data_IF_370214587867
#
_entry.id   IF_370214587867
#
_cell.length_a   1.000
_cell.length_b   1.000
_cell.length_c   1.000
_cell.angle_alpha   90.00
_cell.angle_beta   90.00
_cell.angle_gamma   90.00
#
_symmetry.space_group_name_H-M   'P 1'
#
loop_
_entity.id
_entity.type
_entity.pdbx_description
1 polymer ?
#
# COMPACT_ATOMS: atom_id res chain seq x y z
N UNK A 1 -72.28 -34.66 76.13
CA UNK A 1 -71.03 -34.22 75.71
C UNK A 1 -71.31 -33.19 75.08
N UNK A 2 -70.45 -32.15 75.34
CA UNK A 2 -70.47 -30.49 74.26
C UNK A 2 -68.95 -30.94 73.83
N UNK A 3 -69.47 -30.74 72.41
CA UNK A 3 -68.53 -30.76 71.37
C UNK A 3 -68.01 -29.26 71.44
N UNK A 4 -66.60 -28.47 71.66
CA UNK A 4 -66.52 -27.19 71.47
C UNK A 4 -65.56 -26.85 69.60
N UNK A 5 -66.09 -26.15 69.33
CA UNK A 5 -65.24 -25.88 67.82
C UNK A 5 -64.47 -24.70 68.20
N UNK A 6 -63.34 -24.75 68.07
CA UNK A 6 -61.81 -24.27 68.12
C UNK A 6 -62.02 -23.09 66.32
N UNK A 7 -62.53 -22.07 66.50
CA UNK A 7 -62.05 -21.75 65.26
C UNK A 7 -60.88 -21.20 64.96
N UNK A 8 -59.93 -21.39 63.77
CA UNK A 8 -58.79 -20.81 63.63
C UNK A 8 -59.27 -19.87 62.71
N UNK A 9 -58.37 -18.50 62.87
CA UNK A 9 -58.37 -17.51 62.09
C UNK A 9 -57.15 -17.58 61.19
N UNK A 10 -57.17 -17.57 59.98
CA UNK A 10 -56.47 -17.63 59.15
C UNK A 10 -56.32 -15.72 59.02
N UNK A 11 -54.79 -15.66 59.42
CA UNK A 11 -54.37 -14.10 58.83
C UNK A 11 -53.72 -14.03 57.55
N UNK A 12 -54.15 -13.48 56.58
CA UNK A 12 -53.45 -13.24 55.68
C UNK A 12 -52.81 -12.49 55.49
N UNK A 13 -51.58 -12.30 55.31
CA UNK A 13 -50.27 -11.49 55.39
C UNK A 13 -50.16 -11.06 53.89
N UNK A 14 -50.56 -9.98 53.17
CA UNK A 14 -50.57 -9.88 52.05
C UNK A 14 -48.83 -8.89 51.86
N UNK A 15 -47.89 -9.30 51.01
CA UNK A 15 -46.34 -8.85 51.07
C UNK A 15 -46.65 -8.14 49.66
N UNK A 16 -46.98 -6.96 49.76
CA UNK A 16 -46.96 -6.55 48.99
C UNK A 16 -45.57 -6.07 48.33
N UNK A 17 -44.58 -7.22 47.87
CA UNK A 17 -43.13 -6.41 47.53
C UNK A 17 -43.43 -5.53 46.15
N UNK A 18 -43.06 -4.22 46.04
CA UNK A 18 -42.63 -3.16 45.55
C UNK A 18 -41.45 -3.91 44.63
N UNK A 19 -41.40 -4.45 43.26
CA UNK A 19 -40.15 -4.83 42.70
C UNK A 19 -39.59 -2.98 42.36
N UNK A 20 -38.78 -2.66 43.29
CA UNK A 20 -37.97 -1.42 42.84
C UNK A 20 -37.53 -1.69 41.29
N UNK A 21 -37.98 -1.41 40.21
CA UNK A 21 -37.24 -1.71 38.66
C UNK A 21 -35.79 -0.88 39.43
N UNK A 22 -34.67 -1.11 38.90
CA UNK A 22 -33.58 -0.48 38.54
C UNK A 22 -33.29 1.11 37.86
N UNK A 23 -33.74 2.35 38.34
CA UNK A 23 -33.44 3.27 37.56
C UNK A 23 -32.44 3.15 36.71
N UNK A 24 -32.81 3.22 35.17
CA UNK A 24 -31.48 3.06 34.13
C UNK A 24 -30.80 4.64 34.73
N UNK A 25 -29.60 4.79 34.92
CA UNK A 25 -28.74 5.59 35.65
C UNK A 25 -28.10 5.69 34.11
N UNK A 26 -28.10 6.81 33.56
CA UNK A 26 -28.07 7.12 32.04
C UNK A 26 -26.48 6.12 31.61
N UNK A 27 -26.60 5.79 30.88
CA UNK A 27 -25.88 4.98 29.53
C UNK A 27 -24.04 5.76 30.08
N UNK A 28 -23.30 5.73 31.06
CA UNK A 28 -22.11 6.71 31.06
C UNK A 28 -21.19 6.26 29.45
N UNK A 29 -20.84 7.01 28.79
CA UNK A 29 -20.35 6.94 27.57
C UNK A 29 -18.81 6.09 27.71
N UNK A 30 -18.78 4.83 27.88
CA UNK A 30 -17.39 4.24 28.27
C UNK A 30 -16.24 4.15 27.82
N UNK A 31 -15.69 5.40 27.64
CA UNK A 31 -14.53 6.11 26.74
C UNK A 31 -13.82 4.66 26.57
N UNK A 32 -13.44 4.08 25.10
CA UNK A 32 -13.26 3.07 24.83
C UNK A 32 -11.49 3.28 25.26
N UNK A 33 -10.79 2.92 25.51
CA UNK A 33 -9.51 2.49 26.24
C UNK A 33 -8.53 2.95 24.69
N UNK A 34 -7.40 4.34 24.61
CA UNK A 34 -6.91 4.56 23.71
C UNK A 34 -5.32 4.62 23.93
N UNK A 35 -4.72 4.33 23.37
CA UNK A 35 -2.92 4.63 23.39
C UNK A 35 -2.61 5.93 23.47
N UNK A 36 -3.45 6.90 22.30
CA UNK A 36 -3.08 7.83 21.73
C UNK A 36 -4.53 8.61 21.48
N UNK A 37 -4.29 10.07 21.14
CA UNK A 37 -5.20 10.40 20.33
C UNK A 37 -5.14 10.17 18.93
N UNK A 38 -6.35 9.90 18.13
CA UNK A 38 -5.80 10.07 16.79
C UNK A 38 -6.85 9.99 16.22
N UNK A 39 -7.42 10.58 14.89
CA UNK A 39 -8.12 10.58 13.95
C UNK A 39 -7.84 10.56 12.60
N UNK A 40 -6.79 11.28 12.04
CA UNK A 40 -6.20 10.96 10.60
C UNK A 40 -4.58 11.15 10.67
N UNK A 41 -3.94 10.56 9.80
CA UNK A 41 -2.67 10.82 9.32
C UNK A 41 -2.34 10.56 7.77
N UNK A 42 -1.54 11.15 7.28
CA UNK A 42 -0.72 10.91 6.01
C UNK A 42 0.19 10.00 6.05
N UNK A 43 1.08 8.71 5.97
CA UNK A 43 1.95 8.51 5.53
C UNK A 43 2.50 8.59 4.58
N UNK A 44 4.00 9.27 4.10
CA UNK A 44 4.58 10.13 3.07
C UNK A 44 5.98 8.68 2.73
N UNK A 45 6.54 9.26 2.04
CA UNK A 45 7.91 9.03 1.67
C UNK A 45 9.23 9.31 2.69
N UNK A 46 8.86 10.41 3.24
CA UNK A 46 9.04 11.24 4.33
C UNK A 46 10.45 11.82 3.69
N UNK A 47 10.08 12.29 2.57
CA UNK A 47 11.23 13.22 1.70
C UNK A 47 12.55 12.36 1.14
N UNK A 48 12.12 11.45 1.35
CA UNK A 48 12.98 10.03 0.44
C UNK A 48 12.66 9.84 -1.05
N UNK A 49 13.71 9.43 -1.77
CA UNK A 49 13.31 9.18 -3.54
C UNK A 49 14.36 7.88 -4.19
N UNK A 50 13.50 8.00 -4.97
CA UNK A 50 14.48 6.86 -5.60
C UNK A 50 13.89 5.44 -5.16
N UNK A 51 15.04 4.55 -5.33
CA UNK A 51 14.79 2.70 -5.14
C UNK A 51 15.10 2.60 -3.54
N UNK A 52 15.21 3.18 -2.81
CA UNK A 52 15.14 2.97 -1.07
C UNK A 52 13.88 3.59 -0.53
N UNK A 53 13.75 2.90 0.11
CA UNK A 53 12.01 3.99 1.05
C UNK A 53 13.40 4.78 2.45
N UNK A 54 12.46 5.62 3.20
CA UNK A 54 12.90 6.53 4.36
C UNK A 54 13.80 5.50 4.95
N UNK A 55 14.84 6.36 6.43
CA UNK A 55 15.06 5.92 7.40
C UNK A 55 14.38 6.23 8.66
N UNK A 56 13.77 6.12 10.35
CA UNK A 56 13.43 6.19 11.47
C UNK A 56 13.48 7.63 10.82
N UNK A 57 14.46 8.38 10.93
CA UNK A 57 15.05 9.54 11.31
C UNK A 57 14.28 10.81 10.30
N UNK A 58 14.41 9.90 9.03
CA UNK A 58 13.98 10.77 8.30
C UNK A 58 11.92 10.80 8.44
N UNK A 59 11.50 10.26 8.64
CA UNK A 59 10.09 10.26 9.32
C UNK A 59 9.77 10.82 10.11
N UNK A 60 10.62 10.77 11.42
CA UNK A 60 10.91 11.47 12.75
C UNK A 60 11.02 13.21 12.59
N UNK A 61 11.57 13.24 11.32
CA UNK A 61 11.76 15.01 10.96
C UNK A 61 10.71 15.13 9.96
N UNK A 62 9.62 14.22 9.24
CA UNK A 62 9.08 14.83 8.52
C UNK A 62 7.39 14.73 9.45
N UNK A 63 7.47 13.97 9.90
CA UNK A 63 6.14 13.95 10.81
C UNK A 63 5.82 15.11 12.32
N UNK A 64 4.89 15.51 13.02
CA UNK A 64 4.54 16.52 13.67
C UNK A 64 3.66 15.74 14.22
N UNK A 65 3.71 14.34 15.27
CA UNK A 65 2.50 13.37 15.65
C UNK A 65 2.84 13.76 17.17
N UNK A 66 2.05 13.15 18.16
CA UNK A 66 2.45 12.84 19.67
C UNK A 66 3.26 11.64 19.90
N UNK A 67 2.66 11.00 18.49
CA UNK A 67 3.52 9.58 19.04
C UNK A 67 4.44 8.95 17.79
N UNK A 68 4.94 9.96 16.98
CA UNK A 68 6.32 9.78 16.09
C UNK A 68 7.37 9.10 17.33
N UNK A 69 7.90 9.72 17.58
CA UNK A 69 9.12 9.45 18.79
C UNK A 69 8.95 8.44 20.03
N UNK A 70 7.80 7.88 19.87
CA UNK A 70 7.46 6.67 20.64
C UNK A 70 7.78 5.30 19.31
N UNK A 71 8.76 4.44 19.71
CA UNK A 71 8.79 3.80 18.95
C UNK A 71 7.78 2.29 19.74
N UNK A 72 7.43 2.28 20.17
CA UNK A 72 6.48 1.43 20.66
C UNK A 72 4.96 1.74 19.36
N UNK A 73 5.06 2.80 19.02
CA UNK A 73 3.67 3.32 18.51
C UNK A 73 4.14 3.51 17.20
N UNK A 74 5.29 4.18 16.85
CA UNK A 74 5.59 4.25 15.91
C UNK A 74 7.28 4.11 15.17
N UNK A 75 7.72 3.40 14.39
CA UNK A 75 8.97 2.70 13.99
C UNK A 75 9.14 2.25 12.66
N UNK A 76 10.66 2.38 12.21
CA UNK A 76 11.13 2.00 10.73
C UNK A 76 11.68 0.88 10.99
N UNK A 77 11.74 -0.75 11.47
CA UNK A 77 12.55 -1.41 11.25
C UNK A 77 13.47 -1.86 10.61
N UNK A 78 13.03 -1.70 9.30
CA UNK A 78 13.16 -2.39 7.74
C UNK A 78 13.07 -1.11 7.24
N UNK A 79 14.16 -0.63 6.56
CA UNK A 79 13.95 0.68 5.86
C UNK A 79 13.22 0.80 5.13
N UNK A 80 12.65 1.95 5.09
CA UNK A 80 11.35 2.02 3.95
C UNK A 80 9.89 1.52 4.64
N UNK A 81 9.67 0.68 5.50
CA UNK A 81 8.95 -0.26 5.95
C UNK A 81 8.25 0.53 7.71
N UNK A 82 7.38 1.46 7.13
CA UNK A 82 6.91 2.42 8.79
C UNK A 82 5.82 1.22 9.46
N UNK A 83 5.89 1.53 10.38
CA UNK A 83 5.55 0.03 11.51
C UNK A 83 4.29 1.05 12.60
N UNK A 84 3.13 1.10 12.15
CA UNK A 84 2.52 1.88 12.88
C UNK A 84 1.43 1.09 14.09
N UNK A 85 0.86 1.70 14.98
CA UNK A 85 0.64 0.72 16.25
C UNK A 85 -0.58 1.50 15.92
N UNK A 86 -1.92 0.63 16.13
CA UNK A 86 -3.36 1.10 16.00
C UNK A 86 -3.79 1.42 17.65
N UNK A 87 -4.28 2.81 17.89
CA UNK A 87 -4.31 3.95 19.27
C UNK A 87 -5.32 2.96 19.92
N UNK A 88 -6.81 2.82 19.02
CA UNK A 88 -8.24 2.20 19.42
C UNK A 88 -8.65 1.69 18.89
N UNK A 89 -8.96 0.08 19.20
CA UNK A 89 -9.80 -0.40 18.61
C UNK A 89 -11.41 0.37 17.78
N UNK A 90 -11.39 -0.27 16.48
CA UNK A 90 -12.45 0.81 15.95
C UNK A 90 -12.50 0.48 14.22
N UNK A 91 -13.24 1.22 13.27
CA UNK A 91 -12.78 0.98 11.95
C UNK A 91 -12.36 2.51 11.54
N UNK A 92 -11.27 2.07 10.41
CA UNK A 92 -10.50 2.72 10.09
C UNK A 92 -10.81 2.39 8.15
N UNK A 93 -10.56 3.90 8.10
CA UNK A 93 -10.70 3.83 6.47
C UNK A 93 -8.99 3.90 6.21
N UNK A 94 -9.13 3.09 5.17
CA UNK A 94 -7.26 3.60 4.78
C UNK A 94 -7.40 3.43 3.19
N UNK A 95 -6.62 5.04 2.60
CA UNK A 95 -6.19 5.11 1.22
C UNK A 95 -5.16 5.00 0.76
N UNK A 96 -4.83 3.92 -0.24
CA UNK A 96 -3.71 4.08 -0.31
C UNK A 96 -3.45 4.81 -1.57
N UNK A 97 -2.17 5.19 -1.86
CA UNK A 97 -1.96 5.52 -3.33
C UNK A 97 -0.59 5.31 -4.38
N UNK A 98 -0.90 4.78 -5.04
CA UNK A 98 0.82 4.29 -5.46
C UNK A 98 1.34 5.24 -6.20
N UNK A 99 2.51 5.56 -6.09
CA UNK A 99 3.87 6.40 -6.90
C UNK A 99 3.29 6.24 -8.65
N UNK A 100 3.62 7.47 -8.99
CA UNK A 100 3.83 7.49 -10.30
C UNK A 100 5.31 7.30 -11.24
N UNK A 101 5.35 6.37 -12.05
CA UNK A 101 6.47 6.26 -12.82
C UNK A 101 7.54 7.54 -13.35
N UNK A 102 8.83 7.52 -13.49
CA UNK A 102 9.26 8.51 -13.82
C UNK A 102 8.86 9.12 -14.96
N UNK A 103 9.04 10.43 -14.76
CA UNK A 103 8.66 11.68 -15.82
C UNK A 103 10.45 11.89 -16.57
N UNK A 104 10.21 12.28 -18.08
CA UNK A 104 11.30 12.89 -18.48
C UNK A 104 11.70 14.12 -17.47
N UNK A 105 13.05 14.81 -17.79
CA UNK A 105 13.14 15.62 -17.48
C UNK A 105 12.80 17.22 -17.58
N UNK A 106 13.00 16.71 -18.86
CA UNK A 106 11.85 18.47 -20.19
C UNK A 106 10.62 17.96 -19.81
N UNK A 107 9.95 17.14 -19.48
CA UNK A 107 8.30 16.92 -19.44
C UNK A 107 7.76 16.94 -20.44
N UNK A 108 8.63 16.17 -21.57
CA UNK A 108 8.10 16.06 -23.08
C UNK A 108 6.71 14.54 -22.60
N UNK A 109 7.33 14.16 -21.95
CA UNK A 109 6.17 12.98 -21.69
C UNK A 109 5.80 12.77 -20.17
N UNK A 110 4.54 12.55 -20.10
CA UNK A 110 3.97 11.87 -18.63
C UNK A 110 4.13 10.15 -18.53
N UNK A 111 4.41 9.95 -17.80
CA UNK A 111 4.53 8.37 -17.07
C UNK A 111 3.59 7.90 -16.45
N UNK A 112 3.18 6.76 -16.45
CA UNK A 112 1.93 6.04 -15.89
C UNK A 112 1.77 6.21 -14.48
N UNK A 113 -0.03 7.08 -14.30
CA UNK A 113 -0.09 7.59 -12.60
C UNK A 113 0.05 5.95 -11.64
N UNK A 114 0.01 6.33 -10.07
CA UNK A 114 -0.57 5.77 -10.07
C UNK A 114 -2.19 4.84 -9.09
N UNK A 115 -2.24 3.92 -8.83
CA UNK A 115 -3.45 3.99 -8.94
C UNK A 115 -4.32 4.51 -7.23
N UNK A 116 -5.02 4.56 -7.01
CA UNK A 116 -6.03 5.28 -5.51
C UNK A 116 -7.06 3.56 -5.26
N UNK A 117 -6.38 3.43 -4.28
CA UNK A 117 -7.07 1.97 -3.95
C UNK A 117 -7.80 2.39 -1.74
N UNK A 118 -9.24 2.32 -1.52
CA UNK A 118 -9.36 2.87 -0.66
C UNK A 118 -10.59 1.41 0.13
N UNK A 119 -10.39 1.32 1.74
CA UNK A 119 -11.52 0.50 2.10
C UNK A 119 -11.49 0.70 3.72
N UNK A 120 -12.34 0.48 4.10
CA UNK A 120 -12.59 0.51 5.75
C UNK A 120 -12.66 -0.91 6.25
N UNK A 121 -11.46 -0.70 7.27
CA UNK A 121 -11.25 -1.84 8.41
C UNK A 121 -11.65 -1.91 9.89
N UNK A 122 -12.06 -3.05 10.25
CA UNK A 122 -12.07 -3.13 11.64
C UNK A 122 -10.88 -4.06 11.86
N UNK A 123 -10.18 -2.63 13.11
CA UNK A 123 -8.45 -2.93 13.99
C UNK A 123 -8.63 -2.96 15.21
N UNK A 124 -8.59 -4.07 16.00
CA UNK A 124 -8.21 -3.84 17.49
C UNK A 124 -6.68 -2.84 17.86
N UNK A 125 -7.28 -1.90 19.12
CA UNK A 125 -6.30 -1.41 19.47
C UNK A 125 -4.64 -2.18 19.53
N UNK A 126 -3.87 -1.65 19.75
CA UNK A 126 -2.51 -2.74 19.38
C UNK A 126 -2.06 -3.15 18.17
N UNK A 127 -2.65 -3.34 17.27
CA UNK A 127 -2.83 -4.24 15.90
C UNK A 127 -1.37 -3.14 15.50
N UNK A 128 -0.03 -3.80 15.02
CA UNK A 128 0.87 -3.46 14.22
C UNK A 128 0.30 -3.54 12.75
N UNK A 129 0.29 -2.52 12.20
CA UNK A 129 0.47 -2.04 10.60
C UNK A 129 2.09 -1.90 10.20
N UNK A 130 2.47 -2.33 9.07
CA UNK A 130 3.99 -2.25 7.95
C UNK A 130 3.12 -1.48 7.23
N UNK A 131 3.72 -0.16 6.53
CA UNK A 131 3.09 0.68 5.96
C UNK A 131 4.39 1.13 5.28
N UNK A 132 4.38 0.52 3.28
CA UNK A 132 5.55 1.36 2.98
C UNK A 132 4.43 1.83 1.89
N UNK A 133 5.07 2.92 1.64
CA UNK A 133 4.78 4.08 0.48
C UNK A 133 6.06 3.90 -0.81
N UNK A 134 4.65 3.75 -1.95
CA UNK A 134 5.69 4.00 -2.83
C UNK A 134 6.34 5.47 -3.46
N UNK A 135 7.54 5.27 -3.85
CA UNK A 135 7.83 6.28 -4.47
C UNK A 135 8.29 6.31 -5.99
N UNK A 136 8.35 7.74 -6.67
CA UNK A 136 8.20 7.64 -8.06
C UNK A 136 9.52 7.32 -8.72
N UNK A 137 9.00 6.73 -9.99
CA UNK A 137 10.26 6.33 -10.92
C UNK A 137 11.08 7.54 -11.08
N UNK A 138 12.52 7.23 -11.27
CA UNK A 138 13.12 8.23 -11.74
C UNK A 138 13.64 8.31 -13.34
N UNK A 139 13.26 9.50 -14.03
CA UNK A 139 13.25 9.78 -15.44
C UNK A 139 14.51 10.57 -15.74
N UNK A 140 14.87 10.19 -17.46
CA UNK A 140 16.66 10.52 -17.80
C UNK A 140 16.05 12.20 -18.48
N UNK A 141 17.32 12.17 -18.95
CA UNK A 141 17.07 13.36 -19.94
C UNK A 141 16.18 13.38 -21.24
N UNK A 142 16.28 12.15 -21.80
CA UNK A 142 15.75 11.75 -22.82
C UNK A 142 15.24 10.08 -22.58
N UNK A 143 14.44 9.45 -23.22
CA UNK A 143 14.30 8.36 -23.39
C UNK A 143 12.61 7.34 -22.37
N UNK A 144 13.66 6.45 -21.93
CA UNK A 144 13.43 5.70 -21.10
C UNK A 144 13.47 5.81 -19.77
N UNK A 145 12.20 5.62 -18.78
CA UNK A 145 12.28 6.00 -17.44
C UNK A 145 11.88 4.68 -16.64
N UNK A 146 11.92 4.94 -15.10
CA UNK A 146 11.95 3.90 -14.16
C UNK A 146 10.42 4.07 -14.05
N UNK A 147 10.31 2.75 -13.27
CA UNK A 147 8.52 2.34 -13.13
C UNK A 147 8.37 2.97 -11.81
N UNK A 148 7.26 3.37 -11.00
CA UNK A 148 6.49 3.85 -9.88
C UNK A 148 6.52 2.61 -9.01
N UNK A 149 7.06 2.60 -7.74
CA UNK A 149 6.50 1.89 -6.66
C UNK A 149 4.97 1.65 -6.55
N UNK A 150 4.45 0.85 -5.77
CA UNK A 150 3.30 0.12 -5.02
C UNK A 150 3.33 0.40 -4.02
N UNK A 151 2.28 1.23 -3.05
CA UNK A 151 1.89 1.62 -1.47
C UNK A 151 1.03 0.23 -1.14
N UNK A 152 2.04 -0.18 0.20
CA UNK A 152 1.25 -1.57 0.88
C UNK A 152 0.97 -1.00 2.37
N UNK A 153 -0.41 -2.04 2.70
CA UNK A 153 -0.44 -1.68 4.09
C UNK A 153 -0.93 -3.40 4.34
N UNK A 154 -0.27 -3.69 5.38
CA UNK A 154 -0.48 -4.77 5.81
C UNK A 154 -0.17 -5.34 7.60
N UNK A 155 -0.78 -6.36 8.19
CA UNK A 155 -0.81 -6.45 9.61
C UNK A 155 -0.47 -7.88 9.49
N UNK A 156 -0.13 -8.07 10.49
CA UNK A 156 0.35 -9.88 11.04
C UNK A 156 -0.12 -10.67 10.75
N UNK A 157 0.30 -11.63 9.72
CA UNK A 157 2.14 -11.74 9.47
C UNK A 157 3.01 -11.14 8.87
N UNK A 158 2.42 -10.14 7.87
CA UNK A 158 2.96 -9.29 7.05
C UNK A 158 3.55 -10.01 5.67
N UNK A 159 3.39 -11.39 5.58
CA UNK A 159 3.83 -11.92 4.35
C UNK A 159 3.50 -13.07 3.73
N UNK A 160 1.69 -12.74 3.83
CA UNK A 160 0.84 -13.39 2.91
C UNK A 160 -0.02 -12.85 2.52
N UNK A 161 -1.15 -13.30 1.55
CA UNK A 161 -2.08 -12.45 1.05
C UNK A 161 -3.35 -12.14 2.27
N UNK A 162 -3.49 -13.17 2.98
CA UNK A 162 -4.52 -12.83 4.07
C UNK A 162 -3.78 -11.83 5.19
N UNK A 163 -2.57 -11.17 5.00
CA UNK A 163 -1.94 -10.10 5.98
C UNK A 163 -2.41 -8.64 5.37
N UNK A 164 -2.54 -8.51 3.78
CA UNK A 164 -2.83 -7.64 3.05
C UNK A 164 -4.40 -6.77 3.51
N UNK A 165 -4.06 -5.40 3.29
CA UNK A 165 -5.53 -4.60 4.02
C UNK A 165 -5.71 -4.48 2.55
N UNK A 166 -4.61 -3.44 2.20
CA UNK A 166 -4.82 -2.52 0.59
C UNK A 166 -3.33 -2.23 0.03
N UNK A 167 -3.30 -2.66 -1.04
CA UNK A 167 -1.89 -2.27 -1.78
C UNK A 167 -2.19 -1.15 -3.07
N UNK A 168 -1.85 -0.32 -3.48
CA UNK A 168 -2.15 -0.05 -4.39
C UNK A 168 -1.13 0.28 -5.13
N UNK A 169 -1.42 -0.27 -6.66
CA UNK A 169 -0.31 -0.16 -7.71
C UNK A 169 0.18 1.33 -8.53
N UNK A 170 1.84 1.25 -8.46
CA UNK A 170 2.25 1.89 -9.35
C UNK A 170 2.39 2.45 -10.49
N UNK A 171 2.62 3.35 -11.24
CA UNK A 171 2.72 3.43 -12.80
C UNK A 171 3.60 2.86 -13.25
N UNK A 172 3.48 2.91 -14.85
CA UNK A 172 4.70 2.79 -15.73
C UNK A 172 5.27 3.45 -16.18
N UNK A 173 6.62 3.68 -16.15
CA UNK A 173 7.50 4.69 -16.66
C UNK A 173 7.46 4.35 -18.53
N UNK A 174 8.33 6.05 -19.02
CA UNK A 174 7.96 6.04 -20.11
C UNK A 174 8.90 5.62 -21.22
N UNK A 175 9.05 5.26 -22.66
CA UNK A 175 9.88 4.58 -23.25
C UNK A 175 9.92 5.85 -25.20
N UNK A 176 11.42 6.39 -25.10
CA UNK A 176 11.48 6.94 -26.01
C UNK A 176 10.85 8.42 -25.92
N UNK A 177 10.76 9.58 -27.21
CA UNK A 177 9.97 10.26 -27.05
C UNK A 177 8.47 10.73 -27.36
N UNK A 178 7.80 9.45 -27.30
CA UNK A 178 6.68 9.21 -27.86
C UNK A 178 5.63 8.52 -26.89
N UNK A 179 5.97 7.71 -25.90
CA UNK A 179 4.67 6.62 -25.56
C UNK A 179 4.74 7.40 -23.71
N UNK A 180 3.64 7.69 -23.15
CA UNK A 180 3.21 7.54 -21.94
C UNK A 180 3.62 6.62 -21.23
N UNK A 181 4.11 6.05 -19.94
CA UNK A 181 3.74 4.78 -19.27
C UNK A 181 2.17 4.50 -18.97
N UNK A 182 1.75 3.31 -18.46
CA UNK A 182 0.99 2.88 -18.42
C UNK A 182 0.57 2.93 -16.67
N UNK A 183 -0.85 3.54 -16.52
CA UNK A 183 -1.08 3.43 -14.96
C UNK A 183 -1.02 2.27 -14.45
N UNK A 184 -1.17 2.21 -13.02
CA UNK A 184 -1.64 1.63 -11.94
C UNK A 184 -2.80 1.03 -12.08
N UNK A 185 -3.39 -0.26 -11.81
CA UNK A 185 -4.54 -0.80 -11.83
C UNK A 185 -4.93 -1.28 -10.88
N UNK A 186 -6.36 -1.16 -10.63
CA UNK A 186 -7.32 -1.52 -9.73
C UNK A 186 -7.37 -2.97 -9.48
N UNK A 187 -7.13 -3.94 -10.57
CA UNK A 187 -7.10 -5.23 -10.81
C UNK A 187 -5.93 -6.07 -10.16
N UNK A 188 -5.80 -7.33 -9.76
CA UNK A 188 -5.27 -7.89 -8.84
C UNK A 188 -3.48 -8.51 -9.45
N UNK A 189 -3.59 -8.61 -10.83
CA UNK A 189 -2.96 -8.54 -12.16
C UNK A 189 -2.34 -7.59 -12.49
N UNK A 190 -1.01 -7.20 -12.54
CA UNK A 190 -0.49 -6.18 -13.41
C UNK A 190 -0.70 -6.19 -15.06
N UNK A 191 -0.64 -5.10 -15.01
CA UNK A 191 -0.34 -4.63 -16.71
C UNK A 191 0.58 -5.10 -17.21
N UNK A 192 0.30 -5.82 -18.52
CA UNK A 192 1.10 -6.24 -19.92
C UNK A 192 1.89 -4.72 -20.09
N UNK A 193 3.66 -4.65 -20.14
CA UNK A 193 4.21 -3.48 -20.40
C UNK A 193 3.43 -3.35 -22.36
N UNK A 194 3.77 -2.27 -22.42
CA UNK A 194 2.87 -2.18 -24.17
C UNK A 194 3.79 -0.49 -24.73
N UNK A 195 2.62 -0.23 -25.96
CA UNK A 195 3.25 0.94 -26.62
C UNK A 195 3.32 0.67 -28.05
N UNK A 196 3.83 0.87 -29.26
CA UNK A 196 3.77 0.41 -30.22
C UNK A 196 4.05 -0.78 -30.84
N UNK A 197 5.20 -1.15 -29.68
CA UNK A 197 5.86 -2.42 -29.04
C UNK A 197 5.20 -3.67 -27.93
N UNK A 198 5.27 -4.67 -28.44
CA UNK A 198 4.77 -5.46 -27.51
C UNK A 198 5.37 -5.68 -26.30
N UNK A 199 5.26 -5.67 -25.03
CA UNK A 199 5.80 -5.57 -23.86
C UNK A 199 5.53 -6.85 -23.25
N UNK A 200 6.27 -7.64 -22.48
CA UNK A 200 6.24 -8.72 -21.45
C UNK A 200 4.85 -8.66 -20.62
N UNK A 201 4.23 -9.55 -19.88
CA UNK A 201 3.60 -9.94 -19.08
C UNK A 201 3.60 -9.30 -17.65
N UNK A 202 2.27 -8.63 -17.32
CA UNK A 202 2.19 -8.47 -15.91
C UNK A 202 2.65 -9.75 -15.04
N UNK A 203 2.73 -9.78 -13.76
CA UNK A 203 2.06 -10.79 -12.85
C UNK A 203 0.90 -10.88 -12.50
N UNK A 204 0.51 -11.82 -11.78
CA UNK A 204 -0.47 -12.28 -11.38
C UNK A 204 -0.19 -12.69 -9.85
N UNK A 205 -1.62 -13.18 -9.13
CA UNK A 205 -1.45 -13.89 -7.76
C UNK A 205 -0.52 -13.03 -6.71
N UNK A 206 0.01 -11.65 -6.49
CA UNK A 206 1.16 -11.30 -5.90
C UNK A 206 2.57 -11.92 -6.52
N UNK A 207 2.56 -12.07 -7.66
CA UNK A 207 3.99 -12.42 -8.14
C UNK A 207 4.11 -11.28 -9.27
N UNK A 208 5.80 -10.90 -9.19
CA UNK A 208 6.55 -9.94 -10.01
C UNK A 208 6.09 -9.91 -11.36
N UNK A 209 6.30 -9.05 -12.05
CA UNK A 209 6.22 -8.74 -13.77
C UNK A 209 7.27 -9.43 -14.64
N UNK A 210 6.97 -10.33 -15.54
CA UNK A 210 7.60 -10.72 -16.28
C UNK A 210 8.76 -9.67 -17.25
N UNK A 211 9.62 -10.20 -17.74
CA UNK A 211 11.07 -9.53 -18.67
C UNK A 211 11.64 -10.70 -19.65
N UNK A 212 12.12 -10.36 -20.92
CA UNK A 212 13.67 -11.24 -21.26
C UNK A 212 14.14 -11.07 -21.32
N UNK A 213 14.79 -12.42 -20.26
CA UNK A 213 16.21 -12.08 -19.29
C UNK A 213 17.36 -12.37 -20.51
N UNK A 214 17.22 -12.36 -22.10
CA UNK A 214 18.45 -12.63 -23.16
C UNK A 214 18.67 -11.50 -23.88
N UNK A 215 17.84 -10.48 -23.62
CA UNK A 215 18.08 -8.80 -24.55
C UNK A 215 17.68 -7.97 -24.02
N UNK A 216 16.78 -7.92 -23.10
CA UNK A 216 15.81 -7.21 -22.84
C UNK A 216 17.13 -6.13 -21.45
N UNK A 217 17.25 -4.86 -21.28
CA UNK A 217 17.57 -4.23 -20.16
C UNK A 217 16.98 -3.77 -19.44
N UNK A 218 15.10 -3.78 -19.45
CA UNK A 218 14.55 -3.42 -18.09
C UNK A 218 13.97 -4.59 -17.47
N UNK A 219 14.14 -4.55 -16.06
CA UNK A 219 12.95 -5.38 -15.34
C UNK A 219 12.29 -5.57 -15.14
N UNK A 220 11.16 -6.57 -14.78
CA UNK A 220 10.19 -6.56 -14.42
C UNK A 220 9.56 -5.86 -12.81
N UNK A 221 8.33 -5.42 -13.15
CA UNK A 221 7.81 -4.75 -11.81
C UNK A 221 8.02 -5.95 -11.11
N UNK A 222 8.09 -5.39 -9.25
CA UNK A 222 8.02 -6.08 -7.88
C UNK A 222 6.56 -6.67 -7.37
N UNK A 223 6.04 -7.49 -7.27
CA UNK A 223 5.16 -7.73 -6.50
C UNK A 223 5.04 -7.78 -5.27
N UNK A 224 4.05 -8.72 -4.30
CA UNK A 224 3.63 -9.03 -3.10
C UNK A 224 4.82 -10.01 -2.67
N UNK A 225 4.47 -11.17 -3.27
CA UNK A 225 5.54 -12.40 -2.99
C UNK A 225 6.47 -12.24 -3.67
N UNK A 226 6.76 -12.29 -4.82
CA UNK A 226 8.35 -12.58 -5.99
C UNK A 226 8.80 -11.21 -6.57
N UNK A 227 9.85 -11.03 -6.73
CA UNK A 227 10.51 -10.11 -7.25
C UNK A 227 10.48 -9.66 -8.93
N UNK A 228 10.27 -9.12 -9.25
CA UNK A 228 10.31 -8.78 -10.77
C UNK A 228 11.31 -9.68 -11.43
N UNK A 229 11.28 -10.26 -13.04
CA UNK A 229 12.27 -10.66 -13.65
C UNK A 229 13.28 -10.04 -13.75
N UNK A 230 14.59 -10.19 -13.83
CA UNK A 230 16.01 -9.44 -13.95
C UNK A 230 15.72 -9.08 -15.31
N UNK A 231 16.27 -8.34 -15.71
CA UNK A 231 16.95 -7.85 -17.11
C UNK A 231 18.36 -8.03 -17.04
N UNK A 232 18.37 -9.05 -18.80
CA UNK A 232 19.89 -10.15 -19.05
C UNK A 232 20.72 -9.27 -19.26
N UNK A 233 20.86 -8.03 -19.72
CA UNK A 233 22.18 -7.96 -20.46
C UNK A 233 23.36 -7.42 -19.64
N UNK A 234 22.69 -6.12 -18.75
CA UNK A 234 23.46 -5.38 -17.54
C UNK A 234 22.93 -5.15 -16.57
N UNK A 235 22.96 -6.60 -15.72
CA UNK A 235 22.47 -6.81 -14.15
C UNK A 235 21.20 -6.71 -14.29
N UNK A 236 20.92 -6.58 -12.57
CA UNK A 236 19.62 -7.12 -11.35
C UNK A 236 18.84 -5.35 -12.05
N UNK A 237 17.83 -5.15 -12.79
CA UNK A 237 16.69 -4.01 -12.88
C UNK A 237 15.79 -4.30 -12.46
N UNK A 238 15.54 -5.49 -11.91
CA UNK A 238 14.00 -6.02 -11.34
C UNK A 238 14.06 -4.93 -9.95
N UNK A 239 12.55 -4.56 -9.90
CA UNK A 239 11.70 -4.08 -8.57
C UNK A 239 12.04 -6.01 -7.52
N UNK A 240 12.38 -5.17 -6.53
CA UNK A 240 11.90 -6.36 -5.19
C UNK A 240 10.90 -6.29 -4.92
N UNK A 241 10.24 -7.39 -4.14
CA UNK A 241 8.86 -7.81 -3.79
C UNK A 241 8.73 -7.05 -2.49
N UNK A 242 7.43 -6.93 -1.68
CA UNK A 242 6.92 -6.51 -0.89
C UNK A 242 7.58 -6.87 0.19
N UNK A 243 7.39 -8.72 0.31
CA UNK A 243 8.30 -9.09 1.17
C UNK A 243 9.82 -9.44 1.22
N UNK A 244 10.44 -8.67 0.06
CA UNK A 244 12.16 -8.92 0.31
C UNK A 244 12.27 -7.22 0.21
N UNK A 245 11.25 -6.44 0.99
CA UNK A 245 11.51 -5.20 0.90
C UNK A 245 11.45 -4.08 0.23
N UNK A 246 11.13 -4.21 -0.49
CA UNK A 246 10.22 -3.40 -1.51
C UNK A 246 11.15 -2.45 -2.75
N UNK A 247 12.50 -2.93 -2.43
CA UNK A 247 13.58 -2.02 -3.39
C UNK A 247 13.12 -1.61 -4.72
N UNK A 248 13.46 -0.63 -5.37
CA UNK A 248 13.45 -0.38 -6.72
C UNK A 248 14.28 -0.98 -7.44
N UNK A 249 14.08 -0.83 -8.85
CA UNK A 249 15.28 -1.81 -9.94
C UNK A 249 16.18 -0.80 -9.71
N UNK A 250 17.25 -1.04 -10.22
CA UNK A 250 18.73 -0.68 -10.49
C UNK A 250 18.35 -0.39 -12.02
N UNK A 251 19.43 1.16 -11.70
CA UNK A 251 19.59 1.59 -13.53
C UNK A 251 21.29 1.24 -14.30
N UNK A 252 21.10 0.81 -15.16
CA UNK A 252 22.00 0.14 -15.77
C UNK A 252 23.75 1.40 -16.02
N UNK A 253 22.83 2.23 -16.82
CA UNK A 253 23.49 3.95 -17.04
C UNK A 253 22.04 5.35 -16.95
N UNK A 254 22.46 6.40 -16.23
CA UNK A 254 21.78 7.26 -16.51
C UNK A 254 20.52 7.63 -15.09
N UNK A 255 20.81 7.17 -14.43
CA UNK A 255 20.15 7.13 -13.45
C UNK A 255 18.36 6.61 -13.30
N UNK A 256 18.33 5.68 -14.48
CA UNK A 256 16.39 5.95 -14.78
C UNK A 256 16.49 3.94 -13.61
N UNK A 257 16.35 4.89 -11.91
CA UNK A 257 15.77 3.26 -11.34
C UNK A 257 14.23 3.99 -11.60
N UNK A 258 14.11 2.18 -10.73
CA UNK A 258 12.68 2.45 -9.92
C UNK A 258 12.22 2.87 -9.15
N UNK A 259 10.91 3.34 -8.98
CA UNK A 259 10.74 4.15 -7.34
C UNK A 259 10.40 2.83 -6.39
N UNK A 260 10.74 2.87 -4.92
CA UNK A 260 10.83 2.49 -3.92
C UNK A 260 9.11 1.91 -3.52
N UNK A 261 9.02 0.59 -3.66
CA UNK A 261 7.43 -0.29 -3.56
C UNK A 261 7.38 -1.26 -5.05
N UNK A 262 9.06 -1.97 -5.14
CA UNK A 262 9.00 -2.95 -6.94
C UNK A 262 8.78 -2.13 -7.71
N UNK A 263 8.97 -0.86 -8.02
CA UNK A 263 9.49 -0.32 -9.09
C UNK A 263 10.26 -0.42 -10.38
N UNK A 264 10.20 -1.38 -11.99
CA UNK A 264 11.29 -1.67 -12.44
C UNK A 264 12.23 -0.80 -12.46
N UNK A 265 13.69 -0.94 -12.73
CA UNK A 265 14.50 -0.01 -13.18
C UNK A 265 14.66 -0.29 -15.03
N UNK A 266 15.35 0.61 -15.35
CA UNK A 266 15.50 0.93 -17.00
C UNK A 266 17.09 1.05 -17.15
N UNK A 267 17.71 0.57 -18.35
CA UNK A 267 19.23 0.58 -18.15
C UNK A 267 19.25 2.09 -19.53
N UNK A 268 19.03 2.18 -20.59
CA UNK A 268 19.31 3.56 -21.26
C UNK A 268 18.19 3.95 -21.99
N UNK A 269 18.83 5.45 -22.72
CA UNK A 269 17.70 6.17 -23.73
C UNK A 269 16.83 5.32 -24.76
N UNK A 270 17.63 3.70 -25.06
CA UNK A 270 16.78 3.29 -26.29
C UNK A 270 15.88 1.71 -25.77
N UNK A 271 15.94 2.02 -24.29
CA UNK A 271 15.08 0.27 -23.70
C UNK A 271 14.02 0.73 -23.30
N UNK A 272 12.70 -0.11 -23.07
CA UNK A 272 11.91 -0.14 -22.90
C UNK A 272 11.57 0.87 -21.12
N UNK A 273 10.62 1.01 -21.19
CA UNK A 273 9.88 1.83 -19.77
C UNK A 273 10.04 0.54 -18.80
N UNK A 274 10.49 1.08 -17.18
CA UNK A 274 10.54 0.39 -16.53
C UNK A 274 8.86 0.52 -15.86
N UNK A 275 8.76 -1.03 -15.60
CA UNK A 275 6.89 -0.92 -14.93
C UNK A 275 7.15 -0.43 -13.52
N UNK A 276 5.48 -0.38 -12.90
CA UNK A 276 5.27 -0.27 -12.11
C UNK A 276 5.41 -1.70 -10.82
N UNK A 277 5.57 -1.22 -9.95
CA UNK A 277 4.91 -2.71 -8.55
C UNK A 277 4.18 -2.29 -7.92
N UNK A 278 3.37 -3.66 -7.29
CA UNK A 278 2.23 -3.05 -7.10
C UNK A 278 1.93 -4.54 -5.85
N UNK A 279 0.80 -5.07 -5.65
CA UNK A 279 0.26 -6.40 -5.69
C UNK A 279 0.67 -7.81 -6.30
N UNK A 280 0.61 -7.40 -7.71
CA UNK A 280 0.97 -7.96 -8.84
C UNK A 280 1.88 -6.91 -9.56
N UNK A 281 3.42 -7.40 -9.88
CA UNK A 281 4.33 -6.25 -10.58
C UNK A 281 3.93 -6.03 -12.16
N UNK A 282 4.19 -5.04 -12.68
CA UNK A 282 4.05 -4.43 -14.26
C UNK A 282 4.91 -4.98 -15.20
N UNK A 283 4.53 -5.63 -16.33
CA UNK A 283 5.46 -6.33 -17.48
C UNK A 283 6.49 -5.26 -17.70
N UNK A 284 7.81 -5.63 -17.84
CA UNK A 284 8.86 -4.67 -18.57
C UNK A 284 7.91 -4.09 -19.98
N UNK A 285 8.59 -2.76 -20.31
CA UNK A 285 8.43 -2.65 -22.22
C UNK A 285 9.73 -3.46 -22.66
N UNK A 286 9.33 -3.87 -23.91
CA UNK A 286 10.42 -4.40 -24.81
C UNK A 286 11.43 -3.63 -24.86
N UNK A 287 12.70 -4.08 -25.40
CA UNK A 287 13.88 -3.44 -25.98
C UNK A 287 13.67 -3.01 -27.08
N UNK A 288 12.57 -1.83 -27.10
CA UNK A 288 12.54 -0.52 -28.42
C UNK A 288 12.56 1.05 -27.77
N UNK A 289 12.94 1.71 -28.64
CA UNK A 289 12.60 2.95 -28.03
C UNK A 289 10.34 3.74 -28.16
N UNK A 290 10.05 2.42 -28.27
CA UNK A 290 8.19 2.49 -28.55
C UNK A 290 7.89 1.71 -27.49
N UNK A 291 8.28 0.79 -26.31
CA UNK A 291 7.62 0.00 -25.43
C UNK A 291 7.65 0.59 -24.12
N UNK A 292 6.94 0.70 -23.09
CA UNK A 292 6.87 1.40 -22.48
C UNK A 292 6.15 0.41 -20.95
N UNK A 293 6.34 0.69 -20.01
CA UNK A 293 6.79 -0.35 -18.81
C UNK A 293 4.95 -0.95 -18.79
N UNK A 294 4.31 -1.30 -18.11
CA UNK A 294 2.79 -1.79 -17.40
C UNK A 294 3.11 -1.56 -16.13
N UNK A 295 1.41 -0.71 -15.64
CA UNK A 295 1.13 -0.64 -14.63
C UNK A 295 1.28 -1.84 -13.49
N UNK A 296 1.55 -1.51 -11.90
CA UNK A 296 1.12 -2.45 -11.20
C UNK A 296 0.07 -2.77 -10.87
N UNK A 297 -0.59 -3.78 -10.37
CA UNK A 297 -2.02 -4.77 -9.85
C UNK A 297 -2.08 -3.87 -8.79
N UNK A 298 -3.26 -4.11 -7.76
CA UNK A 298 -3.81 -3.54 -6.94
C UNK A 298 -4.54 -4.48 -6.10
N UNK A 299 -4.76 -4.56 -4.61
CA UNK A 299 -5.55 -5.18 -3.68
C UNK A 299 -6.79 -4.74 -3.13
N UNK A 300 -7.71 -5.14 -2.27
CA UNK A 300 -8.27 -4.77 -1.55
C UNK A 300 -8.90 -5.45 -0.92
N UNK A 301 -9.40 -5.76 0.52
CA UNK A 301 -9.81 -6.58 1.44
C UNK A 301 -10.92 -5.93 2.57
N UNK A 302 -11.02 -4.42 2.16
CA UNK A 302 -11.90 -3.79 3.05
C UNK A 302 -13.07 -3.76 2.12
N UNK A 303 -13.84 -3.38 3.28
CA UNK A 303 -15.84 -2.88 3.02
C UNK A 303 -15.62 -1.83 2.35
N UNK A 304 -16.36 -1.18 1.73
CA UNK A 304 -17.18 0.42 1.52
C UNK A 304 -15.62 0.72 0.23
N UNK A 305 -15.61 -0.65 -0.68
CA UNK A 305 -14.90 -0.07 -1.40
C UNK A 305 -14.23 0.80 -2.63
N UNK A 306 -13.48 1.74 -2.59
CA UNK A 306 -13.55 2.82 -3.58
C UNK A 306 -12.14 3.06 -4.32
N UNK A 307 -12.06 2.27 -5.82
CA UNK A 307 -11.14 1.94 -6.00
C UNK A 307 -10.85 2.85 -7.66
N UNK A 308 -9.50 3.60 -8.03
CA UNK A 308 -9.39 4.40 -8.97
C UNK A 308 -8.07 3.89 -9.53
N UNK A 309 -7.91 3.44 -11.18
CA UNK A 309 -6.70 3.72 -11.72
C UNK A 309 -5.98 4.69 -11.82
N UNK A 310 -4.87 4.99 -12.45
CA UNK A 310 -4.32 5.83 -12.70
C UNK A 310 -4.79 7.22 -12.18
N UNK A 311 -4.69 7.14 -10.97
CA UNK A 311 -5.11 8.59 -10.20
C UNK A 311 -4.02 9.39 -9.82
N UNK A 312 -2.82 8.59 -9.04
CA UNK A 312 -2.11 9.76 -8.36
C UNK A 312 -0.96 10.42 -8.84
N UNK A 313 -0.39 11.34 -9.07
CA UNK A 313 0.76 11.94 -9.75
C UNK A 313 1.94 11.96 -8.66
N UNK A 314 3.36 11.91 -8.55
CA UNK A 314 4.26 11.50 -7.75
C UNK A 314 4.69 10.74 -6.84
N UNK A 315 4.72 11.26 -5.83
CA UNK A 315 5.25 10.20 -4.60
C UNK A 315 3.82 9.34 -4.52
N UNK A 316 3.59 7.82 -3.54
CA UNK A 316 2.71 7.39 -3.22
C UNK A 316 2.08 8.52 -1.99
N UNK A 317 1.04 7.37 -1.68
CA UNK A 317 0.76 8.24 0.20
C UNK A 317 -0.31 6.83 0.36
N UNK A 318 -0.42 6.89 1.83
CA UNK A 318 -1.51 6.18 2.37
C UNK A 318 -2.00 6.78 3.99
N UNK A 319 -2.92 7.22 3.49
CA UNK A 319 -3.86 8.02 4.50
C UNK A 319 -4.82 7.10 5.29
N UNK A 320 -4.94 7.17 6.63
CA UNK A 320 -5.84 6.44 7.66
C UNK A 320 -6.36 7.26 8.71
N UNK A 321 -7.75 7.36 8.33
CA UNK A 321 -8.10 8.07 8.80
C UNK A 321 -9.52 6.71 9.94
N UNK A 322 -9.53 7.54 11.49
CA UNK A 322 -10.19 6.60 12.60
C UNK A 322 -12.19 7.22 11.93
N UNK A 323 -12.74 5.97 11.60
CA UNK A 323 -13.95 6.71 11.65
C UNK A 323 -15.06 6.62 12.78
#
# INVERSE_FOLDING_TARGET
HRIIFTGLIFISWELNAQVALPTFQGVQSVTQPSLYTFSSHTFTNCGETGRTGPTLANCKSSYNTTWENDTDLFNVQTQGIQEWTVPQTGTYRIEARGAQGGTLNDGSLIAGKGARIIGDFSLPMGTVLKILVGQQGIGGSSGASGGGGGSFVTKSPHNSNASILVVAGGGGGTSGNTYAGLHGLTTTSGGTGGGAATGYAGGTNGQGGANNSSTNSTGGGGGFLTDGSSGGYWGSQRGYSYINGGAGGTSGSGGRVGGFGGGGGTHSNNTGGGPGGGYSGGGAGQHSSNAVGGGGGSYNSGSSQSNTAGYNTGQGQVIITRN
#
